data_IF_149017667534
#
_entry.id   IF_149017667534
#
_cell.length_a   1.000
_cell.length_b   1.000
_cell.length_c   1.000
_cell.angle_alpha   90.00
_cell.angle_beta   90.00
_cell.angle_gamma   90.00
#
_symmetry.space_group_name_H-M   'P 1'
#
loop_
_entity.id
_entity.type
_entity.pdbx_description
1 polymer ?
#
# COMPACT_ATOMS: atom_id res chain seq x y z
N UNK A 1 44.63 -21.12 34.62
CA UNK A 1 44.10 -20.15 33.15
C UNK A 1 42.55 -21.11 33.15
N UNK A 2 41.82 -20.37 32.41
CA UNK A 2 40.23 -20.75 32.55
C UNK A 2 40.63 -22.37 31.66
N UNK A 3 39.72 -22.87 31.77
CA UNK A 3 39.27 -24.64 31.61
C UNK A 3 39.18 -24.79 30.24
N UNK A 4 38.44 -23.51 29.56
CA UNK A 4 38.63 -23.34 28.11
C UNK A 4 39.84 -22.56 27.63
N UNK A 5 40.77 -22.23 27.92
CA UNK A 5 41.92 -21.68 27.30
C UNK A 5 43.10 -23.35 27.43
N UNK A 6 42.60 -23.89 28.48
CA UNK A 6 43.72 -24.65 28.91
C UNK A 6 43.52 -26.05 27.97
N UNK A 7 42.19 -26.09 27.56
CA UNK A 7 41.83 -27.11 26.52
C UNK A 7 42.33 -26.75 24.75
N UNK A 8 42.48 -25.35 24.70
CA UNK A 8 42.94 -24.65 23.61
C UNK A 8 44.36 -25.31 23.82
N UNK A 9 45.02 -24.59 24.31
CA UNK A 9 46.53 -25.24 24.51
C UNK A 9 46.63 -26.57 24.27
N UNK A 10 46.32 -27.55 24.81
CA UNK A 10 46.38 -28.75 24.65
C UNK A 10 46.03 -29.01 23.35
N UNK A 11 44.58 -28.61 22.42
CA UNK A 11 44.62 -29.07 21.44
C UNK A 11 45.85 -28.55 20.57
N UNK A 12 46.16 -27.34 20.89
CA UNK A 12 47.38 -26.63 20.04
C UNK A 12 49.03 -27.77 20.19
N UNK A 13 49.10 -27.93 21.75
CA UNK A 13 50.05 -28.93 21.74
C UNK A 13 50.00 -30.57 20.83
N UNK A 14 48.78 -30.99 20.92
CA UNK A 14 48.63 -31.82 20.20
C UNK A 14 48.69 -32.12 18.88
N UNK A 15 48.38 -30.64 18.19
CA UNK A 15 48.26 -30.52 16.67
C UNK A 15 49.82 -30.53 16.27
N UNK A 16 50.50 -29.35 17.07
CA UNK A 16 51.59 -29.69 16.65
C UNK A 16 52.58 -30.89 17.07
N UNK A 17 52.48 -31.66 17.85
CA UNK A 17 53.18 -33.24 17.97
C UNK A 17 52.75 -34.28 17.27
N UNK A 18 51.71 -33.67 16.30
CA UNK A 18 50.95 -34.33 15.13
C UNK A 18 51.63 -34.46 13.99
N UNK A 19 51.94 -32.91 14.05
CA UNK A 19 52.65 -32.48 13.13
C UNK A 19 54.33 -33.07 12.48
N UNK A 20 54.70 -33.25 13.99
CA UNK A 20 55.58 -33.82 13.91
C UNK A 20 55.82 -35.50 13.87
N UNK A 21 54.72 -35.87 13.72
CA UNK A 21 54.52 -37.48 13.74
C UNK A 21 54.25 -38.08 14.70
N UNK A 22 54.61 -37.55 16.11
CA UNK A 22 54.29 -37.72 17.56
C UNK A 22 53.03 -38.38 17.38
N UNK A 23 52.86 -39.72 18.46
CA UNK A 23 51.43 -40.29 18.52
C UNK A 23 51.32 -39.80 19.97
N UNK A 24 49.93 -38.99 20.11
CA UNK A 24 49.88 -37.99 21.12
C UNK A 24 48.19 -39.28 21.71
N UNK A 25 47.74 -40.38 21.13
CA UNK A 25 46.70 -40.43 21.60
C UNK A 25 46.82 -41.76 22.92
N UNK A 26 47.94 -41.68 23.29
CA UNK A 26 48.16 -42.58 24.52
C UNK A 26 48.52 -41.71 25.76
N UNK A 27 48.39 -40.68 25.19
CA UNK A 27 48.46 -39.58 25.87
C UNK A 27 47.31 -38.90 26.93
N UNK A 28 46.46 -38.71 25.57
CA UNK A 28 45.04 -38.10 25.86
C UNK A 28 44.34 -38.69 26.95
N UNK A 29 44.32 -40.01 27.22
CA UNK A 29 43.65 -41.04 27.44
C UNK A 29 43.95 -40.45 29.48
N UNK A 30 45.40 -40.13 29.42
CA UNK A 30 45.86 -40.01 31.10
C UNK A 30 45.87 -38.76 31.24
N UNK A 31 45.53 -37.80 30.57
CA UNK A 31 45.38 -36.33 30.95
C UNK A 31 43.82 -35.73 31.38
N UNK A 32 44.06 -35.57 32.49
CA UNK A 32 42.06 -35.47 33.06
C UNK A 32 42.53 -33.30 33.22
N UNK A 33 41.06 -33.65 32.22
CA UNK A 33 40.66 -32.42 31.58
C UNK A 33 39.69 -31.51 32.75
N UNK A 34 40.20 -30.23 32.94
CA UNK A 34 39.10 -29.70 33.70
C UNK A 34 37.90 -29.43 33.36
N UNK A 35 36.68 -29.73 34.41
CA UNK A 35 35.07 -29.68 33.75
C UNK A 35 34.99 -28.61 33.22
N UNK A 36 34.16 -28.20 32.45
CA UNK A 36 33.68 -26.99 32.01
C UNK A 36 32.81 -26.57 33.22
N UNK A 37 33.25 -25.55 33.92
CA UNK A 37 33.06 -24.31 34.76
C UNK A 37 32.57 -23.29 33.94
N UNK A 38 30.97 -22.78 34.35
CA UNK A 38 30.61 -21.88 33.39
C UNK A 38 31.58 -20.26 34.35
N UNK A 39 32.43 -20.03 33.42
CA UNK A 39 33.66 -18.74 34.31
C UNK A 39 32.66 -17.41 34.07
N UNK A 40 31.88 -17.56 33.47
CA UNK A 40 31.36 -15.42 33.37
C UNK A 40 29.42 -16.02 33.45
N UNK A 41 29.63 -15.08 34.05
CA UNK A 41 27.78 -14.54 34.42
C UNK A 41 27.55 -13.14 33.97
N UNK A 42 27.05 -13.09 32.36
CA UNK A 42 26.70 -11.93 31.76
C UNK A 42 25.39 -11.69 32.23
N UNK A 43 24.90 -10.48 32.52
CA UNK A 43 23.32 -10.10 32.89
C UNK A 43 22.83 -9.97 31.20
N UNK A 44 21.17 -10.00 31.06
CA UNK A 44 20.50 -9.41 29.76
C UNK A 44 20.70 -7.73 29.96
N UNK A 45 20.84 -6.82 29.31
CA UNK A 45 20.72 -5.52 29.51
C UNK A 45 18.91 -4.96 29.27
N UNK A 46 18.65 -3.63 30.53
CA UNK A 46 17.65 -3.33 30.17
C UNK A 46 17.07 -2.35 29.19
N UNK A 47 16.10 -2.28 28.34
CA UNK A 47 15.84 -0.84 27.20
C UNK A 47 16.84 0.25 28.19
N UNK A 48 16.09 0.36 29.38
CA UNK A 48 16.90 1.54 30.13
C UNK A 48 18.30 1.53 30.22
N UNK A 49 18.86 0.87 30.36
CA UNK A 49 20.15 0.84 30.27
C UNK A 49 21.07 0.76 28.95
N UNK A 50 19.99 0.41 27.81
CA UNK A 50 20.69 0.94 26.84
C UNK A 50 20.43 2.18 26.06
N UNK A 51 19.48 2.89 26.62
CA UNK A 51 19.33 4.08 26.11
C UNK A 51 20.20 5.31 27.03
N UNK A 52 20.90 4.53 28.32
CA UNK A 52 21.53 5.31 28.63
C UNK A 52 22.93 5.41 28.27
N UNK A 53 23.06 4.18 28.02
CA UNK A 53 24.32 3.72 27.56
C UNK A 53 24.62 4.46 26.20
N UNK A 54 23.94 4.75 25.09
CA UNK A 54 24.00 5.51 24.02
C UNK A 54 24.12 6.70 24.27
N UNK A 55 22.95 7.23 24.76
CA UNK A 55 22.97 9.07 25.50
C UNK A 55 24.33 9.13 25.64
N UNK A 56 24.83 8.27 26.95
CA UNK A 56 26.23 8.69 27.65
C UNK A 56 27.39 8.65 26.66
N UNK A 57 27.30 7.94 25.39
CA UNK A 57 28.36 8.05 24.32
C UNK A 57 28.74 10.25 24.15
N UNK A 58 29.35 10.52 23.90
CA UNK A 58 30.10 11.36 23.77
C UNK A 58 30.89 11.71 21.97
N UNK A 59 31.29 10.71 21.68
CA UNK A 59 31.38 10.01 20.51
C UNK A 59 30.23 9.51 19.50
N UNK A 60 30.11 10.59 18.36
CA UNK A 60 28.75 10.02 17.49
C UNK A 60 29.25 8.94 16.83
N UNK A 61 30.61 8.15 16.15
CA UNK A 61 30.72 6.99 15.88
C UNK A 61 30.47 5.58 16.94
N UNK A 62 30.81 5.97 18.23
CA UNK A 62 30.57 5.47 19.09
C UNK A 62 28.90 5.13 19.50
N UNK A 63 28.34 5.85 19.74
CA UNK A 63 26.76 6.27 19.65
C UNK A 63 25.84 5.23 18.66
N UNK A 64 26.42 5.65 17.37
CA UNK A 64 25.87 4.96 16.54
C UNK A 64 26.06 3.70 16.18
N UNK A 65 27.39 3.15 16.57
CA UNK A 65 27.78 1.73 16.33
C UNK A 65 26.96 0.87 17.93
N UNK A 66 26.83 1.27 19.19
CA UNK A 66 26.18 0.62 20.14
C UNK A 66 24.48 1.10 20.16
N UNK A 67 24.34 1.87 19.00
CA UNK A 67 22.93 1.97 18.46
C UNK A 67 22.91 0.21 17.50
N UNK A 68 23.70 0.76 16.24
CA UNK A 68 23.62 -0.39 15.70
C UNK A 68 23.31 -1.82 15.93
N UNK A 69 24.56 -2.17 16.83
CA UNK A 69 24.80 -3.09 17.69
C UNK A 69 23.23 -4.22 18.09
N UNK A 70 22.51 -2.81 19.11
CA UNK A 70 21.47 -3.34 20.13
C UNK A 70 20.32 -3.58 18.29
N UNK A 71 20.21 -2.71 17.50
CA UNK A 71 18.98 -3.19 16.58
C UNK A 71 19.45 -4.25 15.34
N UNK A 72 20.35 -4.87 15.38
CA UNK A 72 20.89 -6.17 14.32
C UNK A 72 21.52 -6.95 15.47
N UNK A 73 21.70 -6.96 16.19
CA UNK A 73 22.38 -7.79 17.72
C UNK A 73 23.81 -8.81 16.30
N UNK A 74 24.83 -8.12 16.18
CA UNK A 74 25.98 -8.11 14.86
C UNK A 74 26.89 -8.34 15.89
N UNK A 75 27.87 -9.14 16.31
CA UNK A 75 29.21 -9.32 16.41
C UNK A 75 30.26 -8.18 16.71
N UNK A 76 30.51 -7.51 17.72
CA UNK A 76 31.79 -6.40 17.76
C UNK A 76 32.29 -6.26 16.10
N UNK A 77 33.26 -7.32 15.84
CA UNK A 77 33.83 -7.96 14.61
C UNK A 77 32.88 -7.34 13.54
N UNK A 78 31.78 -8.04 12.80
CA UNK A 78 31.12 -7.71 11.73
C UNK A 78 31.16 -6.26 12.18
N UNK A 79 30.41 -5.38 13.08
CA UNK A 79 30.19 -3.97 12.98
C UNK A 79 31.34 -3.25 12.84
N UNK A 80 32.32 -3.66 13.24
CA UNK A 80 33.67 -2.90 12.80
C UNK A 80 34.01 -2.79 11.60
N UNK A 81 33.98 -4.13 10.87
CA UNK A 81 34.67 -4.41 9.32
C UNK A 81 33.38 -4.00 8.68
N UNK A 82 32.38 -3.58 9.00
CA UNK A 82 30.92 -2.99 8.22
C UNK A 82 31.99 -2.09 6.92
N UNK A 83 31.04 -2.05 5.70
CA UNK A 83 31.25 -0.27 4.79
C UNK A 83 30.33 0.33 4.68
N UNK A 84 30.43 1.37 4.45
CA UNK A 84 29.50 2.09 4.19
C UNK A 84 28.19 1.42 3.28
N UNK A 85 28.96 1.00 1.95
CA UNK A 85 27.74 0.15 0.84
C UNK A 85 27.43 -1.03 1.13
N UNK A 86 27.69 -1.53 2.26
CA UNK A 86 26.68 -2.70 3.27
C UNK A 86 25.41 -2.11 3.57
N UNK A 87 25.05 -0.86 3.27
CA UNK A 87 23.57 -0.49 3.80
C UNK A 87 22.99 0.04 3.02
N UNK A 88 21.98 -0.80 2.59
CA UNK A 88 20.77 0.19 1.24
C UNK A 88 19.72 0.50 2.32
N UNK A 89 20.07 2.39 1.92
CA UNK A 89 19.33 3.35 2.89
C UNK A 89 18.05 3.14 2.56
N UNK A 90 17.98 2.87 1.28
CA UNK A 90 16.50 2.80 0.49
C UNK A 90 15.27 1.95 0.95
N UNK A 91 16.48 0.87 1.09
CA UNK A 91 15.27 -0.64 1.79
C UNK A 91 15.08 -0.90 3.10
N UNK A 92 16.29 0.09 3.63
CA UNK A 92 16.72 -0.16 4.84
C UNK A 92 17.16 -1.68 5.35
N UNK A 93 18.15 -2.05 4.38
CA UNK A 93 18.92 -3.14 4.73
C UNK A 93 20.44 -3.20 4.97
N UNK A 94 21.08 -3.96 5.94
CA UNK A 94 22.33 -4.42 6.18
C UNK A 94 22.34 -5.32 5.61
N UNK A 95 23.71 -5.61 5.12
CA UNK A 95 24.00 -6.69 3.86
C UNK A 95 25.61 -7.20 4.16
N UNK A 96 25.42 -7.98 5.25
CA UNK A 96 26.43 -8.92 6.28
C UNK A 96 27.35 -9.58 4.99
N UNK A 97 28.80 -9.32 4.90
CA UNK A 97 29.24 -10.26 4.20
C UNK A 97 29.91 -11.14 4.19
N UNK A 98 29.64 -12.45 4.06
CA UNK A 98 30.26 -13.48 4.85
C UNK A 98 31.64 -13.33 4.88
N UNK A 99 33.14 -12.80 3.81
CA UNK A 99 34.21 -12.62 4.77
C UNK A 99 34.46 -12.23 5.64
N UNK A 100 33.18 -10.98 6.61
CA UNK A 100 33.40 -10.72 7.67
C UNK A 100 32.77 -11.45 8.95
N UNK A 101 31.95 -12.45 8.37
CA UNK A 101 31.71 -13.63 9.46
C UNK A 101 32.05 -15.02 9.87
N UNK A 102 32.19 -14.98 10.86
CA UNK A 102 33.06 -16.37 11.51
C UNK A 102 31.95 -17.64 11.11
N UNK A 103 31.16 -17.63 10.67
CA UNK A 103 30.23 -18.83 9.62
C UNK A 103 30.96 -18.73 8.25
N UNK A 104 31.42 -17.67 7.34
CA UNK A 104 31.56 -17.92 6.18
C UNK A 104 30.22 -17.24 5.33
N UNK A 105 29.68 -17.38 6.13
CA UNK A 105 27.98 -17.18 5.21
C UNK A 105 27.48 -15.61 5.29
N UNK A 106 26.68 -15.21 4.31
CA UNK A 106 26.43 -14.06 4.18
C UNK A 106 24.69 -13.59 4.20
N UNK A 107 24.43 -12.83 5.02
CA UNK A 107 23.09 -12.49 5.38
C UNK A 107 22.51 -10.78 5.27
N UNK A 108 21.64 -10.29 5.32
CA UNK A 108 20.72 -9.37 5.03
C UNK A 108 19.88 -9.43 6.90
N UNK A 109 19.99 -8.38 7.05
CA UNK A 109 19.21 -8.06 8.38
C UNK A 109 18.84 -6.88 7.96
N UNK A 110 17.38 -6.51 8.45
CA UNK A 110 16.83 -5.10 7.96
C UNK A 110 17.00 -4.47 9.45
N UNK A 111 16.80 -2.77 8.96
CA UNK A 111 17.55 -1.60 9.83
C UNK A 111 16.02 -0.59 10.69
N UNK A 112 15.43 -0.99 11.90
CA UNK A 112 14.73 -0.23 12.23
C UNK A 112 14.80 1.57 11.63
N UNK A 113 14.02 2.29 11.53
CA UNK A 113 13.88 3.40 10.71
C UNK A 113 14.64 3.96 11.86
N UNK A 114 14.38 4.52 13.39
CA UNK A 114 15.51 4.75 14.34
C UNK A 114 17.01 5.06 13.99
N UNK A 115 17.47 3.60 13.43
CA UNK A 115 19.11 3.23 13.40
C UNK A 115 19.33 3.71 12.19
N UNK A 116 18.25 3.39 10.64
CA UNK A 116 18.70 4.12 9.67
C UNK A 116 18.89 5.59 9.62
N UNK A 117 18.11 6.19 10.40
CA UNK A 117 18.38 7.40 10.36
C UNK A 117 19.63 7.95 11.13
N UNK A 118 20.20 7.50 12.48
CA UNK A 118 20.94 7.56 13.37
C UNK A 118 22.13 7.66 12.03
N UNK A 119 22.30 6.33 11.63
CA UNK A 119 23.44 6.15 10.69
C UNK A 119 23.47 7.40 9.50
N UNK A 120 22.32 7.87 8.46
CA UNK A 120 22.64 8.63 7.73
C UNK A 120 23.11 10.10 8.24
N UNK A 121 23.07 10.48 9.47
CA UNK A 121 22.97 11.69 10.57
C UNK A 121 24.53 11.48 10.57
N UNK A 122 25.02 10.33 11.45
CA UNK A 122 26.39 9.94 11.53
C UNK A 122 27.11 10.12 10.21
N UNK A 123 26.56 9.83 9.64
CA UNK A 123 27.61 9.76 7.81
C UNK A 123 27.84 11.20 7.37
N UNK A 124 26.44 12.07 7.67
CA UNK A 124 26.22 13.60 7.29
C UNK A 124 27.74 14.36 7.92
N UNK A 125 27.18 13.70 9.54
CA UNK A 125 28.30 14.93 10.20
C UNK A 125 29.90 14.33 10.12
N UNK A 126 30.03 13.31 9.40
CA UNK A 126 31.40 12.40 9.36
C UNK A 126 32.44 13.46 8.88
N UNK A 127 33.23 14.18 9.47
CA UNK A 127 34.38 14.68 8.46
C UNK A 127 35.35 13.82 8.07
N UNK A 128 35.23 12.86 7.89
CA UNK A 128 36.37 11.73 7.42
C UNK A 128 35.65 10.86 6.29
N UNK A 129 36.37 11.28 4.71
CA UNK A 129 35.67 10.39 4.02
C UNK A 129 36.54 8.65 4.09
N UNK A 130 35.72 7.75 3.69
CA UNK A 130 36.56 6.42 4.32
C UNK A 130 34.87 5.41 3.42
N UNK A 131 35.54 4.44 2.73
CA UNK A 131 34.36 3.30 2.73
C UNK A 131 34.47 2.62 3.73
N UNK A 132 34.66 3.12 5.31
CA UNK A 132 34.67 1.75 6.56
C UNK A 132 33.36 2.74 6.72
N UNK A 133 32.34 1.92 7.06
CA UNK A 133 31.29 2.80 7.92
C UNK A 133 31.71 3.26 9.64
N UNK A 134 32.69 2.97 9.99
CA UNK A 134 32.83 3.29 11.15
C UNK A 134 34.73 2.89 11.59
N UNK A 135 35.18 4.04 10.50
CA UNK A 135 36.93 4.15 10.43
C UNK A 135 37.73 4.57 11.84
N UNK A 136 38.63 4.18 11.48
CA UNK A 136 39.68 4.71 12.62
C UNK A 136 40.01 5.82 12.50
N UNK A 137 40.00 6.89 14.06
CA UNK A 137 40.45 7.96 13.91
C UNK A 137 41.81 8.54 13.53
N UNK A 138 42.99 7.67 13.61
CA UNK A 138 44.48 7.65 13.24
C UNK A 138 44.59 7.29 11.93
N UNK A 139 43.74 6.50 11.30
CA UNK A 139 44.14 5.90 9.94
C UNK A 139 42.25 5.42 8.93
N UNK A 140 41.69 6.61 8.52
CA UNK A 140 40.51 6.44 7.86
C UNK A 140 40.66 4.98 7.05
N UNK A 141 41.62 4.75 6.28
CA UNK A 141 41.89 3.98 5.48
C UNK A 141 41.03 2.47 6.41
N UNK A 142 41.21 2.47 7.34
CA UNK A 142 41.61 1.71 8.60
C UNK A 142 40.62 1.36 9.24
N UNK A 143 39.59 0.48 9.30
CA UNK A 143 37.88 0.23 10.55
C UNK A 143 38.70 0.19 11.94
N UNK A 144 37.81 0.79 12.77
CA UNK A 144 37.96 1.14 14.12
C UNK A 144 38.55 0.17 14.56
N UNK A 145 39.92 0.40 15.70
CA UNK A 145 40.21 -0.73 16.24
C UNK A 145 39.32 -1.61 17.17
N UNK A 146 39.23 -2.82 17.37
CA UNK A 146 38.47 -3.22 18.82
C UNK A 146 38.86 -3.30 20.21
N UNK A 147 40.31 -2.75 20.48
CA UNK A 147 40.73 -2.64 22.24
C UNK A 147 40.04 -1.37 22.13
N UNK A 148 40.42 -0.42 20.93
CA UNK A 148 39.32 0.94 20.66
C UNK A 148 38.22 1.32 22.15
N UNK A 149 37.06 0.36 21.06
CA UNK A 149 36.03 0.08 21.15
C UNK A 149 35.46 -0.46 22.70
N UNK A 150 36.51 -1.80 22.76
CA UNK A 150 36.24 -1.88 24.27
C UNK A 150 36.42 -1.04 25.50
N UNK A 151 37.23 -0.13 24.93
CA UNK A 151 37.95 1.08 26.41
C UNK A 151 37.05 1.67 26.29
N UNK A 152 36.29 2.20 25.13
CA UNK A 152 35.60 2.98 24.79
C UNK A 152 34.08 2.80 25.51
N UNK A 153 33.32 1.71 25.40
CA UNK A 153 32.70 1.11 25.94
C UNK A 153 32.46 0.87 27.77
N UNK A 154 33.21 0.78 28.26
CA UNK A 154 34.07 1.00 29.73
C UNK A 154 34.18 2.64 30.26
N UNK A 155 34.55 2.58 29.30
CA UNK A 155 34.33 4.43 30.09
C UNK A 155 33.32 4.79 30.16
N UNK A 156 32.10 4.58 29.08
CA UNK A 156 30.79 4.91 29.45
C UNK A 156 30.35 3.85 30.38
N UNK A 157 30.43 2.91 30.62
CA UNK A 157 29.95 1.99 31.49
C UNK A 157 30.20 2.62 32.86
N UNK A 158 31.51 3.15 32.88
CA UNK A 158 31.69 3.55 34.67
C UNK A 158 31.67 5.37 34.60
N UNK A 159 31.13 6.15 33.50
CA UNK A 159 30.33 7.08 33.98
C UNK A 159 29.48 7.25 34.14
N UNK A 160 28.51 6.20 34.17
CA UNK A 160 27.21 5.79 34.70
C UNK A 160 26.62 4.72 35.70
N UNK A 161 28.11 4.04 36.21
CA UNK A 161 27.49 3.30 37.38
C UNK A 161 27.43 2.14 36.84
N UNK A 162 27.59 1.55 35.54
CA UNK A 162 27.20 0.29 34.93
C UNK A 162 28.25 -0.76 34.91
N UNK A 163 29.31 -0.49 35.52
CA UNK A 163 30.83 -1.25 35.22
C UNK A 163 30.68 -1.98 36.23
N UNK A 164 29.91 -2.53 36.86
CA UNK A 164 29.89 -3.95 38.02
C UNK A 164 31.13 -5.07 36.68
N UNK A 165 31.92 -5.73 38.01
CA UNK A 165 32.55 -7.21 37.57
C UNK A 165 31.86 -8.40 37.39
N UNK A 166 32.17 -9.05 36.71
CA UNK A 166 31.22 -10.54 36.47
C UNK A 166 31.75 -11.55 37.87
N UNK A 167 31.20 -12.57 38.20
CA UNK A 167 31.65 -13.20 39.23
C UNK A 167 32.87 -13.71 39.31
N UNK A 168 33.85 -13.86 37.78
CA UNK A 168 34.99 -14.29 38.12
C UNK A 168 36.28 -13.13 38.69
N UNK A 169 35.61 -11.89 38.46
CA UNK A 169 36.21 -10.78 38.60
C UNK A 169 37.15 -9.97 37.89
N UNK A 170 37.36 -11.07 36.58
CA UNK A 170 37.94 -10.95 35.43
C UNK A 170 37.27 -9.93 34.65
N UNK A 171 36.39 -10.10 34.10
CA UNK A 171 35.12 -9.53 33.01
C UNK A 171 34.39 -8.30 33.92
N UNK A 172 33.46 -7.70 32.81
CA UNK A 172 32.66 -7.01 32.97
C UNK A 172 31.04 -7.76 32.79
N UNK A 173 30.21 -7.36 33.68
CA UNK A 173 28.54 -7.75 33.52
C UNK A 173 28.05 -7.29 32.15
N UNK A 174 28.34 -6.34 31.70
CA UNK A 174 28.40 -5.95 30.41
C UNK A 174 29.28 -5.82 29.17
N UNK A 175 28.98 -6.12 28.81
CA UNK A 175 30.06 -5.73 26.88
C UNK A 175 29.41 -5.96 25.29
N UNK A 176 29.98 -6.01 24.28
CA UNK A 176 29.44 -5.64 23.22
C UNK A 176 28.33 -6.94 23.19
N UNK A 177 28.52 -8.08 23.49
CA UNK A 177 27.71 -9.32 23.43
C UNK A 177 26.46 -9.23 23.95
N UNK A 178 26.40 -8.29 25.29
CA UNK A 178 25.17 -8.48 26.18
C UNK A 178 24.26 -7.74 25.26
N UNK A 179 24.26 -6.30 24.11
CA UNK A 179 23.44 -6.24 23.04
C UNK A 179 23.18 -6.88 22.29
N UNK A 180 23.86 -7.67 21.89
CA UNK A 180 23.31 -9.03 20.89
C UNK A 180 22.55 -10.28 21.73
N UNK A 181 22.99 -10.10 23.16
CA UNK A 181 21.94 -11.13 23.84
C UNK A 181 20.43 -10.57 24.07
N UNK A 182 20.65 -8.96 24.51
CA UNK A 182 19.00 -8.18 24.44
C UNK A 182 18.85 -7.96 22.93
N UNK A 183 19.53 -7.94 22.41
CA UNK A 183 18.31 -8.04 20.83
C UNK A 183 17.90 -9.66 20.64
N UNK A 184 18.16 -11.09 20.76
CA UNK A 184 17.76 -12.32 20.94
C UNK A 184 16.71 -12.21 21.66
N UNK A 185 16.83 -11.79 23.06
CA UNK A 185 15.77 -11.73 23.76
C UNK A 185 14.65 -10.94 23.70
N UNK A 186 14.77 -9.60 23.28
CA UNK A 186 13.72 -8.97 23.05
C UNK A 186 12.67 -9.22 21.83
N UNK A 187 13.60 -10.16 20.77
CA UNK A 187 12.26 -10.34 19.65
C UNK A 187 12.17 -11.38 20.10
N UNK A 188 12.67 -12.53 20.83
CA UNK A 188 11.81 -13.89 21.30
C UNK A 188 10.67 -13.34 22.55
N UNK A 189 10.86 -12.64 23.24
CA UNK A 189 10.26 -12.03 24.40
C UNK A 189 8.57 -11.00 23.53
N UNK A 190 9.03 -10.81 21.92
CA UNK A 190 8.25 -10.46 20.73
C UNK A 190 6.96 -11.07 20.19
N UNK A 191 7.72 -12.49 20.45
CA UNK A 191 7.10 -12.92 19.76
C UNK A 191 7.87 -13.86 18.15
N UNK A 192 8.35 -13.06 17.74
CA UNK A 192 9.18 -13.24 16.35
C UNK A 192 9.72 -14.68 16.60
N UNK A 193 9.84 -15.08 15.02
CA UNK A 193 10.33 -16.46 14.67
C UNK A 193 11.53 -16.46 14.91
N UNK A 194 11.64 -17.39 15.90
CA UNK A 194 12.98 -18.05 16.37
C UNK A 194 14.30 -18.52 15.18
N UNK A 195 13.71 -19.13 14.25
CA UNK A 195 14.73 -19.47 13.21
C UNK A 195 15.05 -17.80 12.25
N UNK A 196 13.85 -17.11 11.97
CA UNK A 196 14.57 -15.53 11.51
C UNK A 196 15.66 -14.76 12.53
N UNK A 197 15.39 -14.99 13.60
CA UNK A 197 15.89 -14.33 14.51
C UNK A 197 17.15 -15.27 14.59
N UNK A 198 17.43 -16.45 14.46
CA UNK A 198 18.78 -17.01 14.06
C UNK A 198 19.65 -16.65 13.24
N UNK A 199 18.95 -16.66 12.05
CA UNK A 199 19.08 -16.29 10.37
C UNK A 199 19.87 -15.06 10.21
N UNK A 200 18.96 -13.90 10.84
CA UNK A 200 19.77 -12.51 10.88
C UNK A 200 20.58 -12.49 12.03
N UNK A 201 21.08 -12.83 12.95
CA UNK A 201 21.96 -13.45 13.80
C UNK A 201 23.13 -14.02 13.21
N UNK A 202 22.92 -14.70 11.85
CA UNK A 202 24.14 -15.65 11.19
C UNK A 202 24.45 -16.78 11.78
N UNK A 203 23.74 -17.20 13.10
CA UNK A 203 23.95 -18.76 13.69
C UNK A 203 23.68 -19.94 12.54
N UNK A 204 24.24 -21.39 13.02
CA UNK A 204 23.72 -22.34 11.98
C UNK A 204 23.07 -23.07 12.69
N UNK A 205 21.98 -22.90 11.66
CA UNK A 205 20.46 -23.55 12.22
C UNK A 205 20.76 -24.96 11.46
N UNK A 206 21.76 -25.35 11.54
CA UNK A 206 21.78 -27.16 10.65
C UNK A 206 20.91 -27.18 9.25
N UNK A 207 20.15 -28.25 9.73
CA UNK A 207 19.52 -28.63 8.71
C UNK A 207 18.31 -28.41 8.86
N UNK A 208 17.64 -27.96 9.89
CA UNK A 208 16.28 -26.70 10.09
C UNK A 208 16.35 -25.14 9.20
N UNK A 209 17.76 -24.75 9.02
CA UNK A 209 17.68 -23.45 8.26
C UNK A 209 17.37 -24.17 6.79
N UNK A 210 18.04 -25.14 6.50
CA UNK A 210 17.65 -25.60 4.76
C UNK A 210 16.37 -25.91 4.39
N UNK A 211 15.66 -25.86 5.32
CA UNK A 211 14.13 -26.29 4.87
C UNK A 211 13.12 -24.78 5.33
N UNK A 212 13.78 -23.41 5.90
CA UNK A 212 13.35 -22.85 6.00
C UNK A 212 13.51 -21.61 4.95
N UNK A 213 12.25 -21.03 4.30
CA UNK A 213 12.29 -20.66 3.09
C UNK A 213 10.85 -19.96 2.90
N UNK A 214 10.99 -18.52 3.99
CA UNK A 214 9.75 -18.05 4.17
C UNK A 214 9.52 -17.29 3.20
N UNK A 215 8.29 -16.66 3.03
CA UNK A 215 7.94 -15.65 1.76
C UNK A 215 8.00 -14.22 2.36
N UNK A 216 7.87 -13.33 1.42
CA UNK A 216 8.49 -12.10 1.61
C UNK A 216 7.73 -11.53 2.70
N UNK A 217 6.63 -11.73 2.41
CA UNK A 217 5.29 -11.31 3.55
C UNK A 217 5.30 -11.54 5.20
N UNK A 218 5.40 -12.58 5.35
CA UNK A 218 6.41 -13.57 6.40
C UNK A 218 7.26 -12.67 7.13
N UNK A 219 8.29 -12.63 6.34
CA UNK A 219 9.36 -11.69 6.90
C UNK A 219 8.71 -10.54 7.09
N UNK A 220 8.45 -9.76 6.35
CA UNK A 220 7.47 -7.95 6.39
C UNK A 220 6.83 -8.45 8.05
N UNK A 221 5.68 -9.19 7.93
CA UNK A 221 4.91 -9.35 9.23
C UNK A 221 5.90 -9.62 10.37
N UNK A 222 7.00 -10.55 9.83
CA UNK A 222 7.84 -10.72 11.58
C UNK A 222 9.08 -9.56 11.58
N UNK A 223 8.95 -8.39 10.40
CA UNK A 223 9.89 -7.20 10.52
C UNK A 223 9.02 -6.26 11.33
N UNK A 224 8.02 -6.53 11.15
CA UNK A 224 6.53 -5.53 12.10
C UNK A 224 6.96 -5.38 13.82
N UNK A 225 6.62 -6.85 13.73
CA UNK A 225 6.72 -7.14 15.67
C UNK A 225 8.30 -6.99 16.14
N UNK A 226 9.39 -7.48 15.23
CA UNK A 226 10.66 -6.96 15.39
C UNK A 226 10.87 -5.43 15.60
N UNK A 227 10.70 -4.38 14.37
CA UNK A 227 10.58 -3.43 14.42
C UNK A 227 10.17 -2.46 16.02
N UNK A 228 9.21 -2.53 16.17
CA UNK A 228 8.58 -2.12 17.30
C UNK A 228 9.04 -2.91 18.40
N UNK A 229 9.72 -3.83 18.59
CA UNK A 229 10.23 -4.10 19.86
C UNK A 229 11.45 -3.82 19.91
N UNK A 230 12.33 -3.55 19.01
CA UNK A 230 13.57 -2.96 18.99
C UNK A 230 14.13 -1.52 18.99
N UNK A 231 12.73 -0.87 18.92
CA UNK A 231 12.50 0.89 18.78
C UNK A 231 13.39 1.22 20.16
N UNK A 232 14.63 1.85 20.32
CA UNK A 232 15.05 2.28 21.62
C UNK A 232 14.54 3.51 21.91
N UNK A 233 14.59 4.60 21.31
CA UNK A 233 14.16 6.11 21.60
C UNK A 233 13.05 6.50 21.02
N UNK A 234 12.39 5.82 20.07
CA UNK A 234 10.89 6.23 19.49
C UNK A 234 10.01 5.92 20.69
N UNK A 235 8.79 6.85 20.71
CA UNK A 235 7.28 6.53 21.37
C UNK A 235 7.21 4.92 21.21
N UNK A 236 7.13 4.15 21.87
CA UNK A 236 5.98 3.15 22.20
C UNK A 236 4.81 4.30 22.51
N UNK A 237 3.94 3.92 21.30
CA UNK A 237 2.54 4.54 21.57
C UNK A 237 2.36 3.48 22.36
N UNK A 238 1.62 3.98 23.65
CA UNK A 238 1.02 3.50 24.62
C UNK A 238 -0.02 2.26 24.11
N UNK A 239 -0.04 0.96 24.80
CA UNK A 239 -1.22 0.11 23.88
C UNK A 239 -2.57 0.61 23.72
N UNK A 240 -2.41 1.79 24.61
CA UNK A 240 -4.63 2.19 24.62
C UNK A 240 -4.21 3.43 23.71
N UNK A 241 -2.61 3.82 22.94
CA UNK A 241 -3.19 4.97 22.15
C UNK A 241 -3.46 4.11 20.92
N UNK A 242 -2.90 2.47 20.59
CA UNK A 242 -2.83 1.76 19.68
C UNK A 242 -4.27 1.54 19.60
N UNK A 243 -5.20 0.66 20.29
CA UNK A 243 -6.71 0.82 20.99
C UNK A 243 -7.09 2.02 20.41
N UNK A 244 -7.15 2.80 20.60
CA UNK A 244 -7.79 4.02 20.41
C UNK A 244 -7.64 4.56 18.69
N UNK A 245 -6.27 4.31 18.19
CA UNK A 245 -6.28 4.10 16.71
C UNK A 245 -7.08 3.04 15.91
N UNK A 246 -6.97 1.60 16.58
CA UNK A 246 -8.13 0.59 15.98
C UNK A 246 -9.23 0.69 15.84
N UNK A 247 -9.57 1.19 17.23
CA UNK A 247 -11.13 1.74 17.00
C UNK A 247 -11.64 2.92 16.42
N UNK A 248 -10.52 3.79 16.18
CA UNK A 248 -11.16 4.80 15.37
C UNK A 248 -11.02 4.18 13.48
N UNK A 249 -10.10 3.38 13.70
CA UNK A 249 -10.18 2.93 11.83
C UNK A 249 -11.54 2.42 11.83
N UNK A 250 -11.85 1.10 12.78
CA UNK A 250 -13.14 0.26 12.79
C UNK A 250 -14.32 1.22 12.45
N UNK A 251 -14.04 2.46 13.29
CA UNK A 251 -15.18 3.07 12.77
C UNK A 251 -15.52 4.23 11.44
N UNK A 252 -14.86 4.29 11.14
CA UNK A 252 -13.95 4.87 10.01
C UNK A 252 -14.56 4.08 8.90
N UNK A 253 -14.22 2.83 9.11
CA UNK A 253 -14.01 1.66 7.96
C UNK A 253 -15.94 1.76 8.32
N UNK A 254 -16.83 1.39 9.16
CA UNK A 254 -18.35 1.37 8.94
C UNK A 254 -18.77 2.38 8.36
N UNK A 255 -18.13 3.57 8.51
CA UNK A 255 -19.14 4.47 8.17
C UNK A 255 -18.61 4.91 6.83
N UNK A 256 -17.55 4.42 6.34
CA UNK A 256 -17.32 3.70 4.99
C UNK A 256 -18.38 3.16 4.36
N UNK A 257 -18.56 2.00 5.04
CA UNK A 257 -19.05 1.02 4.09
C UNK A 257 -21.19 1.73 4.25
N UNK A 258 -20.92 2.62 5.17
CA UNK A 258 -22.68 2.80 5.32
C UNK A 258 -22.91 3.87 3.98
N UNK A 259 -21.87 4.69 4.18
CA UNK A 259 -21.29 5.58 2.61
C UNK A 259 -21.47 5.12 1.72
N UNK A 260 -20.58 4.11 1.21
CA UNK A 260 -20.67 3.14 0.14
C UNK A 260 -23.04 2.45 -0.29
N UNK A 261 -23.15 2.18 0.97
CA UNK A 261 -24.28 1.60 0.52
C UNK A 261 -25.52 2.68 0.00
N UNK A 262 -25.26 4.06 0.65
CA UNK A 262 -26.06 4.92 0.42
C UNK A 262 -26.26 5.51 -1.17
N UNK A 263 -24.29 5.47 -1.28
CA UNK A 263 -24.15 5.93 -3.09
C UNK A 263 -24.07 4.97 -4.10
N UNK A 264 -24.62 3.74 -3.30
CA UNK A 264 -25.50 2.62 -4.20
C UNK A 264 -27.03 2.83 -4.49
N UNK A 265 -27.54 3.12 -3.28
CA UNK A 265 -28.94 3.37 -3.66
C UNK A 265 -29.09 4.89 -4.52
N UNK A 266 -28.46 6.00 -4.08
CA UNK A 266 -28.54 7.26 -5.00
C UNK A 266 -28.07 7.06 -6.18
N UNK A 267 -27.17 6.00 -6.51
CA UNK A 267 -26.86 5.38 -8.19
C UNK A 267 -27.99 4.59 -8.81
N UNK A 268 -28.60 3.72 -8.04
CA UNK A 268 -29.89 3.08 -8.40
C UNK A 268 -31.25 4.24 -8.71
N UNK A 269 -31.18 5.09 -8.03
CA UNK A 269 -32.35 6.26 -7.88
C UNK A 269 -32.28 7.56 -9.39
N UNK A 270 -30.63 7.23 -9.59
CA UNK A 270 -30.48 8.13 -10.26
C UNK A 270 -30.62 7.41 -11.99
N UNK A 271 -30.59 6.42 -11.72
CA UNK A 271 -30.59 5.21 -13.17
C UNK A 271 -32.21 5.52 -13.81
N UNK A 272 -32.98 5.13 -12.32
CA UNK A 272 -34.26 5.32 -12.70
C UNK A 272 -35.06 6.51 -13.35
N UNK A 273 -34.12 7.75 -12.60
CA UNK A 273 -34.81 9.31 -13.15
C UNK A 273 -34.63 9.39 -14.26
N UNK A 274 -33.49 8.49 -14.99
CA UNK A 274 -32.33 8.71 -16.11
C UNK A 274 -33.75 8.23 -17.50
N UNK A 275 -34.09 6.63 -17.31
CA UNK A 275 -34.78 6.17 -17.71
C UNK A 275 -36.34 7.12 -18.05
N UNK A 276 -36.46 7.76 -16.58
CA UNK A 276 -38.06 8.62 -16.98
C UNK A 276 -38.15 9.49 -17.73
N UNK A 277 -36.96 10.40 -17.77
CA UNK A 277 -36.79 11.51 -18.68
C UNK A 277 -36.38 11.42 -20.11
N UNK A 278 -36.08 10.05 -20.49
CA UNK A 278 -36.19 9.26 -22.03
C UNK A 278 -37.57 9.06 -22.05
N UNK A 279 -38.26 8.40 -21.39
CA UNK A 279 -39.82 8.04 -21.46
C UNK A 279 -40.52 9.64 -21.91
N UNK A 280 -40.15 10.52 -20.99
CA UNK A 280 -40.87 12.02 -21.28
C UNK A 280 -40.05 12.60 -22.42
N UNK A 281 -38.92 12.56 -22.63
CA UNK A 281 -39.15 12.84 -24.24
C UNK A 281 -39.32 12.27 -25.60
N UNK A 282 -39.43 10.86 -24.91
CA UNK A 282 -40.43 10.12 -26.40
C UNK A 282 -41.85 10.85 -26.28
N UNK A 283 -42.49 11.13 -24.93
CA UNK A 283 -43.73 11.60 -24.94
C UNK A 283 -43.92 12.96 -25.31
N UNK A 284 -42.88 13.52 -25.09
CA UNK A 284 -42.61 15.18 -26.00
C UNK A 284 -42.60 15.15 -27.10
N UNK A 285 -41.88 14.72 -28.17
CA UNK A 285 -41.85 13.77 -29.54
C UNK A 285 -43.14 13.88 -30.46
N UNK A 286 -43.84 12.54 -29.41
CA UNK A 286 -45.29 12.14 -29.97
C UNK A 286 -46.46 13.41 -30.04
N UNK A 287 -46.23 14.26 -28.53
CA UNK A 287 -47.14 15.51 -28.57
C UNK A 287 -46.37 16.23 -29.30
N UNK A 288 -45.44 16.62 -29.79
CA UNK A 288 -45.14 17.64 -30.82
C UNK A 288 -45.72 17.41 -32.16
N UNK A 289 -45.59 16.25 -32.52
CA UNK A 289 -46.31 15.33 -33.73
C UNK A 289 -47.29 15.71 -33.99
N UNK A 290 -48.12 15.52 -32.98
CA UNK A 290 -49.75 15.53 -32.75
C UNK A 290 -49.83 16.78 -33.22
N UNK A 291 -49.56 18.07 -31.99
CA UNK A 291 -49.89 19.45 -31.46
C UNK A 291 -49.27 19.80 -33.71
N UNK A 292 -48.31 19.19 -33.93
CA UNK A 292 -48.01 19.75 -35.70
C UNK A 292 -48.84 19.38 -36.70
N UNK A 293 -49.80 18.52 -35.87
CA UNK A 293 -50.62 18.44 -36.95
C UNK A 293 -52.36 19.01 -36.82
N UNK A 294 -52.95 18.85 -35.41
CA UNK A 294 -53.75 19.41 -35.12
C UNK A 294 -54.05 21.00 -35.60
N UNK A 295 -52.88 21.60 -34.58
CA UNK A 295 -53.27 23.31 -35.52
C UNK A 295 -52.98 23.34 -36.97
N UNK A 296 -52.76 22.87 -37.54
CA UNK A 296 -52.86 23.56 -39.05
C UNK A 296 -54.11 22.98 -39.45
N UNK A 297 -54.60 21.86 -38.73
CA UNK A 297 -56.18 21.01 -39.06
C UNK A 297 -57.17 22.29 -38.33
N UNK A 298 -57.07 22.79 -37.65
CA UNK A 298 -57.96 23.63 -36.67
C UNK A 298 -58.06 24.85 -37.96
N UNK A 299 -56.92 25.75 -38.21
CA UNK A 299 -56.82 26.63 -39.22
C UNK A 299 -57.16 26.45 -40.36
N UNK A 300 -57.02 25.21 -41.44
CA UNK A 300 -57.41 24.75 -42.56
C UNK A 300 -58.98 24.59 -42.51
N UNK A 301 -59.33 24.02 -41.27
CA UNK A 301 -60.86 23.88 -41.27
C UNK A 301 -61.65 25.21 -41.41
N UNK A 302 -61.21 26.18 -40.59
CA UNK A 302 -61.43 27.44 -40.38
C UNK A 302 -61.41 28.60 -41.53
N UNK A 303 -60.29 28.07 -41.95
CA UNK A 303 -59.84 28.88 -43.94
C UNK A 303 -61.18 28.16 -44.87
N UNK A 304 -61.53 26.92 -44.88
CA UNK A 304 -62.69 26.24 -45.49
C UNK A 304 -63.88 26.87 -44.61
N UNK A 305 -64.41 27.49 -43.31
CA UNK A 305 -65.53 28.06 -43.61
C UNK A 305 -65.81 29.31 -43.91
N UNK A 306 -64.50 29.72 -43.92
CA UNK A 306 -64.83 31.09 -44.43
C UNK A 306 -65.18 31.54 -46.03
N UNK A 307 -64.60 30.21 -46.98
CA UNK A 307 -65.05 30.27 -48.48
C UNK A 307 -66.58 29.97 -48.60
N UNK A 308 -67.28 29.64 -47.73
CA UNK A 308 -68.45 29.54 -47.29
C UNK A 308 -68.74 27.89 -48.87
N UNK A 309 -68.37 27.68 -48.68
CA UNK A 309 -68.51 26.22 -49.48
C UNK A 309 -68.40 24.71 -49.04
N UNK A 310 -68.37 24.57 -47.60
CA UNK A 310 -68.70 23.49 -46.79
C UNK A 310 -69.25 24.16 -45.41
N UNK A 311 -70.31 22.99 -45.42
CA UNK A 311 -70.75 23.34 -43.97
C UNK A 311 -70.22 22.42 -42.56
N UNK A 312 -69.56 23.00 -41.90
CA UNK A 312 -69.18 22.52 -40.58
C UNK A 312 -69.16 23.21 -39.27
N UNK A 313 -69.76 21.91 -38.25
CA UNK A 313 -70.25 22.51 -36.74
C UNK A 313 -69.53 23.54 -36.69
N UNK A 314 -69.38 24.46 -35.96
CA UNK A 314 -68.41 25.72 -35.65
C UNK A 314 -67.58 25.32 -34.94
N UNK A 315 -66.13 25.73 -34.75
CA UNK A 315 -65.07 25.80 -33.78
C UNK A 315 -65.53 27.15 -33.26
N UNK A 316 -65.01 27.02 -31.68
CA UNK A 316 -65.17 28.63 -31.46
C UNK A 316 -64.21 29.06 -31.36
N UNK A 317 -64.42 30.91 -31.23
CA UNK A 317 -63.24 31.68 -32.02
C UNK A 317 -62.36 31.22 -31.00
N UNK A 318 -62.41 31.28 -29.90
CA UNK A 318 -61.52 30.75 -28.54
C UNK A 318 -60.49 29.75 -28.78
N UNK A 319 -61.05 28.81 -29.58
CA UNK A 319 -60.22 28.08 -29.55
C UNK A 319 -59.16 28.33 -31.31
N UNK A 320 -59.80 29.09 -31.51
CA UNK A 320 -58.98 29.58 -33.11
C UNK A 320 -57.85 31.14 -32.52
N UNK A 321 -58.06 31.32 -31.58
CA UNK A 321 -57.68 32.48 -31.16
C UNK A 321 -56.12 31.73 -30.27
N UNK A 322 -56.43 30.75 -29.71
CA UNK A 322 -55.86 29.60 -28.81
C UNK A 322 -54.41 29.08 -29.84
N UNK A 323 -55.26 28.50 -30.87
CA UNK A 323 -54.55 27.86 -31.89
C UNK A 323 -52.92 28.59 -32.76
N UNK A 324 -53.58 30.05 -32.76
CA UNK A 324 -52.78 31.49 -33.26
C UNK A 324 -52.21 31.75 -32.37
N UNK A 325 -52.17 31.57 -31.10
CA UNK A 325 -50.81 32.02 -29.98
C UNK A 325 -49.94 30.67 -29.70
N UNK A 326 -50.45 29.55 -29.82
CA UNK A 326 -49.47 28.39 -29.99
C UNK A 326 -48.74 28.17 -31.07
N UNK A 327 -48.94 28.87 -32.11
CA UNK A 327 -48.38 28.65 -33.44
C UNK A 327 -47.04 29.81 -33.62
N UNK A 328 -47.73 31.31 -32.82
CA UNK A 328 -46.50 32.39 -32.62
C UNK A 328 -45.32 31.77 -31.78
N UNK A 329 -45.69 31.32 -30.52
CA UNK A 329 -44.49 30.14 -29.75
C UNK A 329 -43.60 28.81 -29.91
N UNK A 330 -43.90 28.37 -31.81
CA UNK A 330 -42.71 27.56 -32.32
C UNK A 330 -42.55 27.98 -33.32
N UNK A 331 -41.03 27.48 -34.28
CA UNK A 331 -40.92 27.71 -34.83
C UNK A 331 -41.16 28.03 -36.33
N UNK A 332 -41.39 29.15 -36.80
CA UNK A 332 -42.40 29.03 -38.24
C UNK A 332 -42.52 28.28 -38.96
N UNK A 333 -43.86 27.73 -39.38
CA UNK A 333 -44.65 27.00 -40.64
C UNK A 333 -45.64 27.89 -40.88
N UNK A 334 -45.33 28.29 -42.64
CA UNK A 334 -46.01 29.04 -43.29
C UNK A 334 -47.48 29.45 -43.22
N UNK A 335 -48.30 30.16 -43.21
CA UNK A 335 -49.77 30.44 -43.37
C UNK A 335 -49.98 29.88 -44.85
N UNK A 336 -51.13 28.73 -44.48
CA UNK A 336 -51.29 28.54 -45.64
C UNK A 336 -52.37 29.24 -46.96
N UNK A 337 -51.93 29.40 -47.88
CA UNK A 337 -53.02 30.33 -48.80
C UNK A 337 -54.30 28.90 -49.06
N UNK A 338 -55.31 29.43 -49.64
CA UNK A 338 -56.73 28.60 -49.86
C UNK A 338 -56.52 27.92 -50.87
N UNK A 339 -54.81 27.86 -51.63
CA UNK A 339 -54.86 27.11 -53.02
C UNK A 339 -53.46 26.10 -52.16
N UNK A 340 -52.81 26.44 -51.54
CA UNK A 340 -51.54 25.30 -50.09
C UNK A 340 -52.84 24.90 -49.40
N UNK A 341 -53.65 25.45 -48.65
CA UNK A 341 -54.46 24.21 -48.09
C UNK A 341 -55.82 23.42 -48.56
N UNK A 342 -55.84 23.84 -50.19
CA UNK A 342 -56.50 22.59 -51.14
C UNK A 342 -55.44 21.46 -51.69
N UNK A 343 -54.03 22.22 -51.93
CA UNK A 343 -53.11 20.88 -51.91
C UNK A 343 -52.48 20.12 -50.73
N UNK A 344 -52.38 21.00 -49.56
CA UNK A 344 -52.42 19.77 -48.67
C UNK A 344 -53.43 18.84 -48.33
N UNK A 345 -54.91 19.31 -48.23
CA UNK A 345 -55.75 18.46 -48.07
C UNK A 345 -55.74 17.07 -49.47
N UNK A 346 -55.24 17.18 -51.01
CA UNK A 346 -55.07 16.70 -51.63
C UNK A 346 -53.89 15.32 -51.07
N UNK A 347 -52.83 16.39 -50.04
CA UNK A 347 -51.67 15.38 -49.69
C UNK A 347 -52.28 14.78 -48.41
N UNK A 348 -53.13 14.89 -47.77
CA UNK A 348 -53.44 14.39 -46.88
C UNK A 348 -54.35 13.22 -46.81
N UNK A 349 -55.27 12.78 -48.19
CA UNK A 349 -55.90 12.06 -48.93
C UNK A 349 -54.81 11.03 -49.11
N UNK A 350 -53.78 10.92 -49.31
CA UNK A 350 -52.63 10.07 -50.12
C UNK A 350 -51.97 9.49 -48.30
N UNK A 351 -52.59 9.71 -47.01
CA UNK A 351 -51.70 9.02 -45.87
C UNK A 351 -52.56 8.08 -45.90
N UNK A 352 -52.12 6.84 -45.51
CA UNK A 352 -52.59 5.60 -45.33
C UNK A 352 -54.21 5.36 -44.69
N UNK A 353 -54.60 4.80 -46.05
CA UNK A 353 -56.03 4.81 -46.35
C UNK A 353 -56.74 4.24 -45.00
N UNK A 354 -56.11 3.63 -43.55
CA UNK A 354 -56.52 2.95 -42.43
C UNK A 354 -57.25 4.06 -41.64
N UNK A 355 -56.07 5.34 -41.57
CA UNK A 355 -56.68 6.22 -40.97
C UNK A 355 -57.36 7.49 -41.58
N UNK A 356 -57.48 7.68 -42.63
CA UNK A 356 -58.36 8.34 -43.40
C UNK A 356 -60.05 7.57 -43.12
N UNK A 357 -60.20 6.42 -43.45
CA UNK A 357 -61.21 5.48 -43.22
C UNK A 357 -62.29 5.63 -41.91
N UNK A 358 -60.94 6.03 -40.58
CA UNK A 358 -61.52 5.75 -38.92
C UNK A 358 -62.10 7.40 -39.15
N UNK A 359 -61.78 8.19 -39.55
CA UNK A 359 -61.73 10.06 -39.52
C UNK A 359 -62.99 9.74 -40.87
N UNK A 360 -62.94 9.28 -41.73
CA UNK A 360 -64.44 9.43 -42.34
C UNK A 360 -65.65 8.46 -41.59
N UNK A 361 -65.74 7.77 -41.09
CA UNK A 361 -66.49 7.74 -39.99
C UNK A 361 -66.78 8.03 -39.16
N UNK A 362 -65.56 9.09 -38.66
CA UNK A 362 -66.02 10.17 -37.04
C UNK A 362 -66.90 11.26 -37.88
N UNK A 363 -66.43 11.52 -38.82
CA UNK A 363 -67.28 12.81 -39.27
C UNK A 363 -68.41 12.58 -39.89
N UNK A 364 -68.92 11.42 -40.51
CA UNK A 364 -69.89 11.47 -41.43
C UNK A 364 -69.86 10.95 -42.69
N UNK A 365 -68.61 11.42 -43.19
CA UNK A 365 -68.43 11.88 -44.58
C UNK A 365 -68.77 10.68 -45.61
N UNK A 366 -69.24 10.21 -46.43
CA UNK A 366 -69.67 9.43 -47.01
C UNK A 366 -68.56 9.19 -47.98
N UNK A 367 -68.11 8.11 -48.08
CA UNK A 367 -67.27 7.63 -49.59
C UNK A 367 -67.99 7.56 -50.91
N UNK A 368 -66.99 8.47 -51.96
CA UNK A 368 -67.25 8.55 -53.42
C UNK A 368 -66.91 7.57 -53.58
N UNK A 369 -66.30 6.37 -54.24
CA UNK A 369 -65.60 5.36 -55.35
C UNK A 369 -65.96 5.82 -56.26
N UNK A 370 -64.75 6.84 -57.39
CA UNK A 370 -65.17 6.14 -59.01
C UNK A 370 -63.42 6.12 -59.36
N UNK A 371 -63.16 5.34 -59.67
CA UNK A 371 -62.34 4.47 -60.83
C UNK A 371 -61.73 5.63 -62.09
N UNK A 372 -60.47 5.23 -61.96
CA UNK A 372 -59.93 5.37 -63.21
C UNK A 372 -58.66 5.06 -63.57
N UNK A 373 -58.10 3.68 -64.45
CA UNK A 373 -57.30 3.45 -64.69
C UNK A 373 -56.53 4.17 -65.75
N UNK A 374 -55.45 4.24 -65.99
CA UNK A 374 -54.36 4.57 -67.61
C UNK A 374 -53.05 4.25 -67.06
N UNK A 375 -52.33 3.03 -67.34
CA UNK A 375 -51.32 2.37 -68.21
C UNK A 375 -50.34 2.77 -68.46
N UNK A 376 -49.50 1.77 -68.04
CA UNK A 376 -48.55 1.16 -68.72
C UNK A 376 -47.08 2.17 -69.68
N UNK A 377 -45.91 1.55 -69.44
CA UNK A 377 -45.17 0.41 -69.33
C UNK A 377 -43.58 0.15 -69.82
N UNK A 378 -43.23 -0.49 -69.36
CA UNK A 378 -41.79 -1.06 -69.81
C UNK A 378 -41.07 -1.80 -69.07
N UNK A 379 -41.38 -3.27 -68.74
CA UNK A 379 -40.62 -4.14 -69.33
C UNK A 379 -38.96 -4.19 -69.73
N UNK A 380 -38.47 -5.46 -69.30
CA UNK A 380 -37.05 -6.22 -69.57
C UNK A 380 -36.22 -5.74 -69.98
N UNK A 381 -34.77 -6.07 -69.22
CA UNK A 381 -34.57 -7.01 -69.34
C UNK A 381 -33.63 -6.91 -67.75
#
# INVERSE_FOLDING_TARGET
>A
LAPKTIRFYLWFLYNFLRFFDIDVERVKGKIRLPKKAKIRDDRGLRLSEIQRIILASKSPRMRTLLHLLAATGLRINEARLLKVDNIDFENRVLRVPGRITKSGRPREIPLTREVAEALKNYLKRREVDSEWLFPSKEDPSKPVNRYKLYRGLYRILRSIGLNKRDSSGKGYQIHFHSFRKWFKTTLERAGVNRLLIEKWMGHDLGVQGDYFTPSPDYIEEEWEKAEKALTIFGRREPEEELQLRDDVIKRLSEEVKKRDEVIKELSEKIERTSDLVEELEELREQVNRIGGLTIPLVLLIDALRKTGKIEFRGIPDEVVQLARELMERRPPIKEFTEEEAAEYIEMLNALDEAMVEKWRKYFGIKSNRSKKRLKRGAKIT
#
